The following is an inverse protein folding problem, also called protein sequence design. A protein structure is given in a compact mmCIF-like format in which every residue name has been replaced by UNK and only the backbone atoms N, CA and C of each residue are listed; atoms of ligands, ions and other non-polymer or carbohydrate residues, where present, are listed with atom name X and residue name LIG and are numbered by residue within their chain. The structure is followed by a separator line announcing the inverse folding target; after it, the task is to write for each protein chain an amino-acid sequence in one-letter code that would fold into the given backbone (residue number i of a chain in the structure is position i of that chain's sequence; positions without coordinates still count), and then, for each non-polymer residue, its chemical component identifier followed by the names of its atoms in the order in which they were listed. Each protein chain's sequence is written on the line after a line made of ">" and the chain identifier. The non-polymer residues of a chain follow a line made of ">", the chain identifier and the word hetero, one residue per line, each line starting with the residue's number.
data_IF_829267220415
#
_entry.id   IF_829267220415
#
_cell.length_a   1.000
_cell.length_b   1.000
_cell.length_c   1.000
_cell.angle_alpha   90.00
_cell.angle_beta   90.00
_cell.angle_gamma   90.00
#
_symmetry.space_group_name_H-M   'P 1'
#
loop_
_entity.id
_entity.type
_entity.pdbx_description
1 polymer ?
#
# COMPACT_ATOMS: atom_id res chain seq x y z
N UNK A 1 2.06 11.74 -23.56
CA UNK A 1 0.82 11.81 -23.17
C UNK A 1 0.55 12.08 -21.55
N UNK A 2 -0.26 12.92 -21.41
CA UNK A 2 -0.43 13.94 -19.76
C UNK A 2 -2.16 13.57 -19.60
N UNK A 3 -2.28 12.74 -18.33
CA UNK A 3 -3.56 12.96 -18.05
C UNK A 3 -3.53 13.21 -16.38
N UNK A 4 -4.74 14.62 -16.08
CA UNK A 4 -5.59 14.51 -14.76
C UNK A 4 -5.91 13.62 -14.42
N UNK A 5 -6.21 12.94 -13.18
CA UNK A 5 -6.98 12.53 -12.54
C UNK A 5 -6.94 12.94 -11.22
N UNK A 6 -8.55 12.62 -10.80
CA UNK A 6 -9.16 13.33 -9.47
C UNK A 6 -9.65 12.34 -8.90
N UNK A 7 -8.93 11.72 -7.74
CA UNK A 7 -9.21 10.84 -6.72
C UNK A 7 -10.32 11.13 -5.99
N UNK A 8 -11.23 10.23 -5.50
CA UNK A 8 -12.10 10.60 -4.33
C UNK A 8 -11.97 10.12 -3.27
N UNK A 9 -12.32 9.85 -1.75
CA UNK A 9 -11.98 9.26 -0.91
C UNK A 9 -12.07 8.39 -1.17
N UNK A 10 -11.65 6.94 -0.31
CA UNK A 10 -11.37 5.61 -0.69
C UNK A 10 -11.10 5.18 -1.79
N UNK A 11 -10.68 5.59 -3.13
CA UNK A 11 -10.46 4.93 -4.66
C UNK A 11 -8.82 4.66 -4.77
N UNK A 12 -8.20 4.20 -5.59
CA UNK A 12 -7.80 4.17 -5.77
C UNK A 12 -6.96 3.79 -7.45
N UNK A 13 -6.27 4.95 -8.05
CA UNK A 13 -5.51 4.53 -9.33
C UNK A 13 -4.89 4.10 -9.71
N UNK A 14 -5.36 2.85 -10.48
CA UNK A 14 -4.72 1.77 -10.55
C UNK A 14 -4.34 1.91 -12.51
N UNK A 15 -2.87 1.50 -13.16
CA UNK A 15 -2.04 1.11 -14.30
C UNK A 15 -1.37 0.86 -14.49
N UNK A 16 -0.95 -0.09 -15.50
CA UNK A 16 0.39 -0.74 -15.91
C UNK A 16 1.31 0.22 -17.00
N UNK A 17 2.16 0.51 -16.60
CA UNK A 17 3.39 0.72 -17.26
C UNK A 17 3.77 0.33 -18.60
N UNK A 18 3.28 0.71 -19.98
CA UNK A 18 3.59 -0.07 -21.23
C UNK A 18 4.87 0.05 -20.88
N UNK A 19 5.58 -1.54 -21.85
CA UNK A 19 6.83 -2.65 -21.71
C UNK A 19 7.56 -1.55 -22.82
N UNK A 20 6.76 -0.51 -23.45
CA UNK A 20 7.77 -0.01 -24.75
C UNK A 20 7.80 1.82 -24.13
N UNK A 21 7.06 2.42 -22.98
CA UNK A 21 7.54 3.25 -22.56
C UNK A 21 8.50 3.45 -21.69
N UNK A 22 9.63 4.34 -22.16
CA UNK A 22 10.92 4.99 -21.59
C UNK A 22 9.81 5.74 -20.24
N UNK A 23 9.21 6.71 -20.03
CA UNK A 23 9.23 7.42 -19.08
C UNK A 23 7.46 7.68 -18.90
N UNK A 24 7.20 6.72 -17.79
CA UNK A 24 6.37 6.76 -16.97
C UNK A 24 6.36 7.30 -15.63
N UNK A 25 5.60 8.28 -15.66
CA UNK A 25 5.42 8.90 -13.93
C UNK A 25 4.81 9.71 -13.39
N UNK A 26 4.09 9.62 -11.86
CA UNK A 26 3.32 9.76 -11.90
C UNK A 26 3.65 11.53 -10.22
N UNK A 27 2.59 12.33 -10.64
CA UNK A 27 2.86 13.67 -9.38
C UNK A 27 1.55 13.76 -8.96
N UNK A 28 1.87 13.53 -7.55
CA UNK A 28 1.04 13.50 -6.25
C UNK A 28 0.88 15.08 -5.58
N UNK A 29 2.07 15.82 -6.04
CA UNK A 29 2.07 16.64 -5.35
C UNK A 29 2.89 17.99 -6.29
N UNK A 30 2.54 19.32 -6.41
CA UNK A 30 3.80 20.25 -7.18
C UNK A 30 5.83 19.40 -6.91
N UNK A 31 5.61 18.76 -6.01
CA UNK A 31 6.94 18.55 -5.36
C UNK A 31 7.53 17.80 -5.21
N UNK A 32 6.58 16.52 -5.59
CA UNK A 32 7.10 15.18 -5.55
C UNK A 32 6.31 13.94 -6.87
N UNK A 33 7.44 13.68 -7.37
CA UNK A 33 7.80 12.91 -8.56
C UNK A 33 7.91 11.37 -8.36
N UNK A 34 7.29 10.67 -9.09
CA UNK A 34 7.55 9.26 -8.80
C UNK A 34 7.46 8.66 -10.62
N UNK A 35 9.13 8.01 -10.85
CA UNK A 35 9.00 7.62 -12.03
C UNK A 35 8.96 5.91 -11.99
N UNK A 36 8.28 5.63 -13.06
CA UNK A 36 8.18 3.80 -12.60
C UNK A 36 8.56 3.22 -13.87
N UNK A 37 9.13 1.32 -13.64
CA UNK A 37 9.62 0.93 -14.42
C UNK A 37 8.87 0.73 -16.05
N UNK A 38 9.37 -0.01 -17.03
CA UNK A 38 8.51 -0.27 -17.87
C UNK A 38 7.92 -1.15 -17.63
N UNK A 39 6.67 -1.98 -18.08
CA UNK A 39 5.61 -3.00 -17.01
C UNK A 39 5.32 -3.08 -15.82
N UNK A 40 5.45 -2.01 -14.86
CA UNK A 40 5.06 -1.75 -13.84
C UNK A 40 3.14 -1.72 -13.48
N UNK A 41 3.43 -2.62 -12.87
CA UNK A 41 2.08 -2.35 -12.23
C UNK A 41 1.81 -1.36 -10.99
N UNK A 42 0.74 -0.69 -10.83
CA UNK A 42 0.61 0.76 -10.19
C UNK A 42 -0.41 0.49 -9.54
N UNK A 43 -1.37 0.54 -8.06
CA UNK A 43 -2.19 1.04 -7.36
C UNK A 43 -1.61 2.34 -6.62
N UNK A 44 -2.37 3.33 -6.70
CA UNK A 44 -2.24 4.53 -5.92
C UNK A 44 -2.93 4.67 -5.08
N UNK A 45 -3.49 4.64 -4.09
CA UNK A 45 -4.75 4.68 -3.32
C UNK A 45 -4.85 6.26 -2.47
N UNK A 46 -5.91 6.55 -2.11
CA UNK A 46 -5.86 8.16 -1.28
C UNK A 46 -7.29 7.89 0.22
N UNK A 47 -6.87 8.23 1.10
CA UNK A 47 -8.05 8.14 1.95
C UNK A 47 -8.26 9.54 2.30
N UNK A 48 -7.98 10.55 1.57
CA UNK A 48 -9.20 11.86 1.81
C UNK A 48 -9.29 12.04 0.39
N UNK A 49 -9.09 11.78 -0.59
CA UNK A 49 -9.18 12.30 -1.90
C UNK A 49 -7.40 13.37 -2.46
N UNK A 50 -6.99 13.03 -3.73
CA UNK A 50 -6.30 13.58 -4.45
C UNK A 50 -6.39 13.78 -5.64
N UNK A 51 -5.69 14.83 -5.91
CA UNK A 51 -5.38 14.87 -7.36
C UNK A 51 -3.55 14.29 -7.82
N UNK A 52 -3.95 13.60 -8.63
CA UNK A 52 -2.87 13.22 -9.19
C UNK A 52 -2.54 13.32 -11.12
N UNK A 53 -1.37 13.38 -11.36
CA UNK A 53 -0.79 13.91 -12.91
C UNK A 53 -0.03 13.00 -13.70
N UNK A 54 -0.40 11.70 -14.50
CA UNK A 54 0.43 10.50 -14.73
C UNK A 54 0.72 10.94 -16.22
N UNK A 55 2.14 11.04 -16.38
CA UNK A 55 2.81 11.24 -17.86
C UNK A 55 3.01 9.84 -18.06
N UNK A 56 2.89 9.77 -19.34
CA UNK A 56 3.47 8.67 -20.37
C UNK A 56 2.28 7.97 -20.88
N UNK A 57 3.20 6.45 -21.56
CA UNK A 57 1.84 5.83 -22.00
C UNK A 57 2.24 4.61 -20.93
N UNK A 58 0.53 4.74 -20.42
CA UNK A 58 -0.44 3.36 -19.58
C UNK A 58 -1.16 2.37 -20.29
N UNK A 59 -1.55 1.36 -20.00
CA UNK A 59 -2.38 0.39 -20.42
C UNK A 59 -3.52 -0.28 -19.25
N UNK A 60 -4.45 0.26 -19.28
CA UNK A 60 -5.57 -0.76 -18.12
C UNK A 60 -6.00 0.95 -17.06
N UNK A 61 -5.65 1.60 -17.56
CA UNK A 61 -5.61 3.14 -16.20
C UNK A 61 -7.27 2.88 -15.92
N UNK A 62 -7.72 2.39 -14.90
CA UNK A 62 -8.96 2.88 -14.23
C UNK A 62 -9.18 3.35 -12.61
N UNK A 63 -9.68 3.99 -12.43
CA UNK A 63 -10.11 4.73 -11.05
C UNK A 63 -11.48 3.19 -10.53
N UNK A 64 -10.77 2.95 -9.67
CA UNK A 64 -11.32 1.77 -8.62
C UNK A 64 -11.72 2.10 -7.36
N UNK A 65 -13.11 2.16 -7.14
CA UNK A 65 -13.60 2.86 -6.15
C UNK A 65 -14.04 1.48 -4.59
N UNK A 66 -13.81 0.51 -5.16
CA UNK A 66 -14.16 -0.69 -4.18
C UNK A 66 -12.64 -1.68 -4.17
N UNK A 67 -11.85 -1.34 -2.84
CA UNK A 67 -10.32 -1.37 -2.47
C UNK A 67 -10.75 -2.02 -1.00
N UNK A 68 -9.70 -3.04 -0.89
CA UNK A 68 -9.68 -3.41 0.58
C UNK A 68 -8.68 -3.04 0.95
N UNK A 69 -8.51 -1.76 1.05
CA UNK A 69 -7.85 -1.00 1.63
C UNK A 69 -7.79 -0.91 3.43
N UNK A 70 -9.07 -0.88 3.68
CA UNK A 70 -9.50 -0.78 4.95
C UNK A 70 -9.51 -2.18 5.90
N UNK A 71 -9.35 -3.37 5.00
CA UNK A 71 -9.21 -4.79 5.88
C UNK A 71 -7.50 -4.44 5.70
N UNK A 72 -7.09 -3.85 5.09
CA UNK A 72 -5.47 -4.04 5.49
C UNK A 72 -5.07 -3.15 7.10
N UNK A 73 -5.45 -2.14 6.80
CA UNK A 73 -5.31 -1.09 7.49
C UNK A 73 -5.72 -1.41 9.16
N UNK A 74 -7.03 -2.28 8.90
CA UNK A 74 -7.68 -3.03 10.09
C UNK A 74 -6.65 -4.36 10.36
N UNK A 75 -5.95 -4.93 9.48
CA UNK A 75 -5.24 -6.16 10.02
C UNK A 75 -4.21 -5.74 10.63
N UNK A 76 -3.29 -4.67 10.17
CA UNK A 76 -2.21 -3.64 10.68
C UNK A 76 -2.49 -2.84 11.94
N UNK A 77 -3.62 -2.57 12.76
CA UNK A 77 -4.31 -1.84 13.99
C UNK A 77 -4.44 -3.39 14.86
N UNK A 78 -4.75 -4.78 14.14
CA UNK A 78 -4.99 -5.27 15.06
C UNK A 78 -3.44 -6.37 15.26
N UNK A 79 -2.70 -6.25 14.25
CA UNK A 79 -1.08 -6.78 14.86
C UNK A 79 -0.30 -5.70 15.61
N UNK A 80 -0.58 -4.63 15.52
CA UNK A 80 0.04 -3.70 16.42
C UNK A 80 -0.64 -3.95 17.89
N UNK A 81 -1.15 -3.47 17.77
CA UNK A 81 -2.27 -3.93 19.07
C UNK A 81 -1.14 -5.17 19.85
N UNK A 82 -1.47 -6.43 19.13
CA UNK A 82 -1.11 -7.55 19.21
C UNK A 82 0.68 -7.04 20.40
N UNK A 83 1.43 -6.79 19.01
CA UNK A 83 2.74 -6.24 19.44
C UNK A 83 2.95 -5.28 20.49
N UNK A 84 2.09 -4.12 21.33
CA UNK A 84 1.91 -3.34 21.75
C UNK A 84 1.66 -4.04 23.32
N UNK A 85 0.72 -4.83 23.15
CA UNK A 85 0.64 -5.74 24.52
C UNK A 85 1.46 -6.67 24.75
N UNK A 86 1.97 -7.73 24.00
CA UNK A 86 3.20 -7.94 24.51
C UNK A 86 4.53 -7.07 24.78
N UNK A 87 4.60 -5.99 24.66
CA UNK A 87 5.83 -5.25 24.90
C UNK A 87 5.41 -4.66 26.40
N UNK A 88 4.19 -4.48 26.63
CA UNK A 88 3.56 -4.13 28.03
C UNK A 88 3.73 -5.13 29.00
N UNK A 89 3.26 -6.41 28.57
CA UNK A 89 3.62 -8.00 29.94
C UNK A 89 5.20 -7.88 29.75
N UNK A 90 6.03 -7.50 28.71
CA UNK A 90 7.56 -8.31 28.97
C UNK A 90 8.00 -6.99 30.12
N UNK A 91 7.36 -5.82 30.30
CA UNK A 91 7.67 -4.59 31.21
C UNK A 91 7.48 -4.68 32.36
N UNK A 92 6.39 -5.75 32.79
CA UNK A 92 5.31 -5.83 34.37
C UNK A 92 5.59 -6.73 35.40
N UNK A 93 6.45 -8.23 34.47
CA UNK A 93 6.60 -9.45 35.98
C UNK A 93 7.41 -10.18 34.75
N UNK A 94 8.63 -10.94 35.82
CA UNK A 94 9.39 -11.93 36.19
C UNK A 94 9.40 -13.19 35.08
N UNK A 95 8.48 -13.07 33.95
CA UNK A 95 7.84 -14.48 32.57
C UNK A 95 8.61 -13.49 31.57
N UNK A 96 9.58 -12.78 31.85
CA UNK A 96 10.61 -12.35 30.07
C UNK A 96 10.70 -12.93 29.03
N UNK A 97 10.84 -14.48 29.49
CA UNK A 97 10.95 -15.26 28.10
C UNK A 97 10.05 -15.78 27.44
N UNK A 98 8.47 -14.93 27.86
CA UNK A 98 7.60 -15.40 26.73
C UNK A 98 6.69 -14.42 26.07
N UNK A 99 6.98 -13.29 26.20
CA UNK A 99 6.15 -12.04 25.48
C UNK A 99 6.80 -11.64 24.66
N UNK A 100 6.68 -12.49 22.93
CA UNK A 100 6.96 -12.43 21.75
C UNK A 100 5.57 -11.91 21.15
N UNK A 101 5.95 -10.36 19.59
CA UNK A 101 5.09 -9.82 19.44
C UNK A 101 4.13 -10.61 18.10
N UNK A 102 3.38 -10.47 17.40
CA UNK A 102 2.75 -11.22 16.82
C UNK A 102 3.47 -12.01 15.35
N UNK A 103 2.72 -13.16 14.95
CA UNK A 103 3.41 -14.27 13.93
C UNK A 103 2.26 -13.96 13.09
N UNK A 104 2.45 -14.06 11.99
CA UNK A 104 1.07 -13.64 10.87
C UNK A 104 1.79 -14.65 10.08
N UNK A 105 0.71 -15.69 9.36
CA UNK A 105 1.32 -16.33 8.13
C UNK A 105 0.31 -16.33 7.13
N UNK A 106 0.21 -15.68 6.15
CA UNK A 106 -0.23 -15.45 4.65
C UNK A 106 -0.23 -16.34 3.66
N UNK A 107 -1.77 -16.95 3.82
CA UNK A 107 -1.49 -18.19 3.01
C UNK A 107 -2.65 -17.68 1.70
N UNK A 108 -2.82 -18.73 0.38
CA UNK A 108 -3.58 -18.47 -0.73
C UNK A 108 -2.61 -18.64 -2.14
N UNK A 109 -3.81 -19.28 -3.21
CA UNK A 109 -3.47 -19.79 -4.17
C UNK A 109 -2.52 -18.73 -5.00
N UNK A 110 -2.11 -19.10 -6.35
CA UNK A 110 -0.91 -18.00 -7.11
C UNK A 110 -1.98 -16.69 -7.22
N UNK A 111 -1.08 -15.71 -7.36
CA UNK A 111 -1.74 -14.40 -7.80
C UNK A 111 -2.72 -13.82 -7.47
N UNK A 112 -3.00 -13.74 -6.00
CA UNK A 112 -4.19 -13.04 -5.21
C UNK A 112 -3.23 -11.99 -4.14
N UNK A 113 -2.47 -11.00 -4.82
CA UNK A 113 -1.59 -10.69 -4.43
C UNK A 113 -1.27 -10.58 -2.84
N UNK A 114 -0.72 -11.39 -2.19
CA UNK A 114 -0.24 -12.09 -1.25
C UNK A 114 0.63 -10.82 -0.70
N UNK A 115 1.95 -10.39 -2.23
CA UNK A 115 3.04 -10.05 -1.69
C UNK A 115 2.43 -8.51 -1.55
N UNK A 116 1.36 -8.02 -2.13
CA UNK A 116 0.98 -6.99 -1.81
C UNK A 116 0.08 -6.14 -0.44
N UNK A 117 -0.46 -7.68 -0.20
CA UNK A 117 -0.58 -7.18 1.33
C UNK A 117 0.77 -7.40 2.34
N UNK A 118 1.94 -8.10 2.34
CA UNK A 118 2.84 -8.39 2.93
C UNK A 118 3.61 -6.56 2.84
N UNK A 119 3.57 -6.23 1.54
CA UNK A 119 4.19 -4.74 1.94
C UNK A 119 3.49 -3.28 2.45
N UNK A 120 2.12 -4.02 1.99
CA UNK A 120 1.33 -2.48 2.42
C UNK A 120 1.47 -2.74 4.49
N UNK A 121 1.26 -3.65 4.47
CA UNK A 121 1.51 -4.10 6.06
C UNK A 121 2.56 -3.68 6.77
N UNK A 122 4.14 -3.58 6.08
CA UNK A 122 5.40 -3.32 5.87
C UNK A 122 5.47 -2.16 6.02
N UNK A 123 5.02 -1.51 5.44
CA UNK A 123 4.93 0.56 4.96
C UNK A 123 3.82 0.68 5.72
N UNK A 124 2.77 0.29 5.98
CA UNK A 124 2.16 0.78 7.70
C UNK A 124 2.95 1.13 8.55
N UNK A 125 3.87 -0.41 9.19
CA UNK A 125 4.81 0.28 10.16
C UNK A 125 5.88 1.22 10.09
N UNK A 126 6.42 1.38 8.94
CA UNK A 126 7.31 2.58 9.13
C UNK A 126 6.89 3.78 9.27
N UNK A 127 5.78 4.25 9.08
CA UNK A 127 5.42 5.65 9.58
C UNK A 127 5.12 6.12 10.77
N UNK A 128 5.47 5.39 11.78
CA UNK A 128 6.02 5.61 13.41
C UNK A 128 7.51 6.21 13.59
#
# INVERSE_FOLDING_TARGET
>A
MEHDFTLQQDSELRFEAERDAEDVSLKLAPNKQYTFLPGAKVAVFTWHGCRLRLMGKTTGTYIATETPMVMYLNTHGCLERLRRNAERATRSSDEASHARGPICMVVGPGDVGKSTLVDVDESAGVLK
#
